data_IF_147148404084
#
_entry.id   IF_147148404084
#
_cell.length_a   1.000
_cell.length_b   1.000
_cell.length_c   1.000
_cell.angle_alpha   90.00
_cell.angle_beta   90.00
_cell.angle_gamma   90.00
#
_symmetry.space_group_name_H-M   'P 1'
#
loop_
_entity.id
_entity.type
_entity.pdbx_description
1 polymer ?
#
# COMPACT_ATOMS: atom_id res chain seq x y z
N UNK A 1 35.41 11.03 -4.02
CA UNK A 1 34.68 10.18 -4.11
C UNK A 1 33.54 10.07 -3.15
N UNK A 2 33.53 10.88 -1.79
CA UNK A 2 32.02 10.42 -0.92
C UNK A 2 30.92 10.71 -2.15
N UNK A 3 30.65 12.40 -2.34
CA UNK A 3 29.39 11.91 -2.86
C UNK A 3 28.88 10.77 -4.03
N UNK A 4 29.74 10.03 -4.87
CA UNK A 4 29.53 8.99 -5.92
C UNK A 4 29.04 7.82 -4.79
N UNK A 5 29.58 7.58 -3.80
CA UNK A 5 29.24 6.34 -2.96
C UNK A 5 28.22 7.09 -2.55
N UNK A 6 27.37 8.03 -2.20
CA UNK A 6 26.32 8.60 -1.47
C UNK A 6 25.07 8.27 -2.56
N UNK A 7 25.61 8.91 -3.81
CA UNK A 7 24.57 8.76 -4.90
C UNK A 7 24.32 7.03 -5.46
N UNK A 8 24.96 6.20 -5.09
CA UNK A 8 24.95 5.25 -5.47
C UNK A 8 24.11 4.17 -4.57
N UNK A 9 24.46 4.06 -3.10
CA UNK A 9 23.29 3.81 -1.53
C UNK A 9 22.27 4.19 -2.16
N UNK A 10 21.65 5.67 -2.11
CA UNK A 10 20.23 6.39 -2.76
C UNK A 10 19.85 5.54 -3.26
N UNK A 11 20.67 5.56 -4.86
CA UNK A 11 19.97 4.67 -5.91
C UNK A 11 19.81 3.05 -5.64
N UNK A 12 20.75 2.61 -4.96
CA UNK A 12 20.88 1.21 -4.56
C UNK A 12 18.99 0.68 -3.40
N UNK A 13 19.38 1.74 -2.80
CA UNK A 13 18.06 1.81 -1.83
C UNK A 13 16.79 2.13 -2.38
N UNK A 14 16.82 2.91 -3.16
CA UNK A 14 15.41 2.96 -3.87
C UNK A 14 15.31 1.98 -4.76
N UNK A 15 16.07 1.32 -5.31
CA UNK A 15 15.56 -0.06 -5.94
C UNK A 15 15.38 -1.00 -5.56
N UNK A 16 16.01 -1.38 -4.04
CA UNK A 16 15.44 -1.94 -2.94
C UNK A 16 14.47 -1.78 -2.63
N UNK A 17 13.71 -0.71 -2.21
CA UNK A 17 12.48 -0.15 -1.80
C UNK A 17 11.36 -0.53 -2.94
N UNK A 18 11.80 -0.46 -4.27
CA UNK A 18 10.88 -0.49 -5.28
C UNK A 18 10.64 -1.93 -5.41
N UNK A 19 11.48 -2.76 -5.42
CA UNK A 19 11.18 -4.05 -5.68
C UNK A 19 10.60 -4.61 -4.82
N UNK A 20 10.83 -4.31 -3.29
CA UNK A 20 9.81 -4.95 -2.34
C UNK A 20 8.65 -4.49 -2.35
N UNK A 21 8.30 -2.87 -2.75
CA UNK A 21 7.13 -2.31 -3.12
C UNK A 21 6.05 -3.84 -3.86
N UNK A 22 7.00 -3.86 -4.73
CA UNK A 22 6.19 -4.12 -6.27
C UNK A 22 6.18 -5.69 -6.00
N UNK A 23 7.16 -6.01 -5.12
CA UNK A 23 7.13 -7.49 -4.68
C UNK A 23 5.87 -8.00 -3.62
N UNK A 24 5.92 -7.31 -2.81
CA UNK A 24 4.34 -7.11 -2.02
C UNK A 24 3.34 -7.10 -2.76
N UNK A 25 3.03 -6.33 -3.70
CA UNK A 25 1.76 -6.00 -4.70
C UNK A 25 1.80 -7.42 -5.30
N UNK A 26 2.71 -7.88 -6.07
CA UNK A 26 2.53 -9.56 -6.59
C UNK A 26 2.13 -10.44 -5.87
N UNK A 27 2.57 -10.34 -4.64
CA UNK A 27 2.30 -10.90 -3.65
C UNK A 27 0.86 -11.38 -3.08
N UNK A 28 0.35 -10.09 -2.78
CA UNK A 28 -0.93 -9.50 -2.65
C UNK A 28 -1.67 -9.92 -3.66
N UNK A 29 -1.19 -9.57 -5.09
CA UNK A 29 -2.80 -9.64 -6.09
C UNK A 29 -2.39 -11.45 -6.30
N UNK A 30 -1.51 -12.23 -6.11
CA UNK A 30 -1.58 -13.65 -6.11
C UNK A 30 -2.41 -14.42 -5.10
N UNK A 31 -2.43 -13.47 -3.76
CA UNK A 31 -3.45 -14.21 -2.92
C UNK A 31 -4.61 -14.01 -2.90
N UNK A 32 -5.31 -12.65 -3.97
CA UNK A 32 -6.76 -12.69 -3.89
C UNK A 32 -6.81 -13.61 -5.07
N UNK A 33 -6.38 -13.02 -6.19
CA UNK A 33 -6.48 -14.72 -7.05
C UNK A 33 -6.82 -16.09 -6.66
N UNK A 34 -5.84 -16.57 -6.21
CA UNK A 34 -5.91 -17.67 -5.25
C UNK A 34 -7.31 -17.60 -4.45
N UNK A 35 -7.39 -16.67 -3.96
CA UNK A 35 -8.70 -16.49 -2.74
C UNK A 35 -9.62 -16.94 -3.60
N UNK A 36 -9.99 -15.75 -4.76
CA UNK A 36 -11.16 -15.64 -6.24
C UNK A 36 -11.43 -16.74 -6.33
N UNK A 37 -10.51 -17.74 -6.43
CA UNK A 37 -10.44 -19.48 -6.92
C UNK A 37 -11.45 -20.36 -5.95
N UNK A 38 -10.98 -20.31 -4.52
CA UNK A 38 -11.62 -20.77 -3.49
C UNK A 38 -13.49 -20.94 -3.81
N UNK A 39 -13.69 -22.29 -3.62
CA UNK A 39 -14.57 -22.65 -3.42
C UNK A 39 -16.06 -21.64 -2.34
N UNK A 40 -16.57 -21.10 -2.79
CA UNK A 40 -17.69 -20.02 -1.69
C UNK A 40 -16.97 -18.99 -1.75
N UNK A 41 -15.91 -18.26 -2.49
CA UNK A 41 -15.47 -16.83 -2.77
C UNK A 41 -16.54 -16.12 -2.82
N UNK A 42 -16.74 -14.68 -2.14
CA UNK A 42 -17.30 -13.92 -2.45
C UNK A 42 -16.44 -13.05 -3.14
N UNK A 43 -15.99 -13.51 -3.87
CA UNK A 43 -14.64 -12.39 -4.74
C UNK A 43 -14.82 -12.96 -5.97
N UNK A 44 -15.36 -12.25 -6.90
CA UNK A 44 -15.48 -13.22 -8.18
C UNK A 44 -14.68 -12.14 -9.09
N UNK A 45 -14.07 -12.16 -10.39
CA UNK A 45 -12.88 -11.12 -10.88
C UNK A 45 -13.95 -11.18 -12.37
N UNK A 46 -15.09 -10.45 -12.45
CA UNK A 46 -16.03 -9.98 -13.22
C UNK A 46 -15.45 -9.14 -13.96
N UNK A 47 -14.92 -9.50 -15.30
CA UNK A 47 -14.75 -7.79 -16.64
C UNK A 47 -13.64 -9.02 -17.62
N UNK A 48 -13.32 -8.35 -18.56
CA UNK A 48 -12.23 -8.52 -19.77
C UNK A 48 -10.99 -9.03 -18.93
N UNK A 49 -9.92 -10.07 -19.47
CA UNK A 49 -8.84 -9.93 -18.84
C UNK A 49 -7.84 -9.27 -18.31
N UNK A 50 -8.33 -8.13 -19.22
CA UNK A 50 -7.85 -6.49 -19.21
C UNK A 50 -7.72 -5.73 -18.49
N UNK A 51 -8.93 -5.69 -18.17
CA UNK A 51 -9.58 -4.50 -16.56
C UNK A 51 -9.69 -5.17 -15.96
N UNK A 52 -9.26 -6.14 -15.46
CA UNK A 52 -9.01 -7.16 -14.22
C UNK A 52 -7.80 -6.96 -13.91
N UNK A 53 -6.38 -6.99 -14.77
CA UNK A 53 -5.15 -6.88 -14.59
C UNK A 53 -4.88 -5.33 -14.36
N UNK A 54 -5.25 -4.55 -15.03
CA UNK A 54 -5.12 -3.10 -14.91
C UNK A 54 -5.90 -2.75 -13.35
N UNK A 55 -6.74 -2.84 -13.06
CA UNK A 55 -7.19 -2.12 -11.89
C UNK A 55 -6.74 -3.15 -11.23
N UNK A 56 -6.71 -4.80 -10.74
CA UNK A 56 -5.74 -5.54 -10.06
C UNK A 56 -4.27 -4.50 -9.77
N UNK A 57 -3.59 -4.09 -10.55
CA UNK A 57 -1.96 -3.70 -10.56
C UNK A 57 -2.08 -2.31 -9.92
N UNK A 58 -2.62 -1.36 -10.38
CA UNK A 58 -3.09 -0.23 -9.60
C UNK A 58 -3.34 -0.50 -8.47
N UNK A 59 -4.64 -0.97 -7.90
CA UNK A 59 -4.81 -1.57 -6.48
C UNK A 59 -3.56 -2.16 -5.27
N UNK A 60 -3.14 -2.95 -5.77
CA UNK A 60 -2.26 -3.46 -5.27
C UNK A 60 -1.18 -2.65 -5.22
N UNK A 61 -0.69 -2.29 -6.14
CA UNK A 61 0.56 -1.04 -6.06
C UNK A 61 0.38 0.11 -4.93
N UNK A 62 -1.28 0.80 -5.62
CA UNK A 62 -1.64 1.85 -4.62
C UNK A 62 -1.66 1.88 -3.57
N UNK A 63 -2.15 0.73 -3.11
CA UNK A 63 -2.65 0.23 -1.49
C UNK A 63 -2.04 -0.51 -0.90
N UNK A 64 -0.95 -1.52 -1.26
CA UNK A 64 0.24 -2.42 -0.49
C UNK A 64 1.68 -1.69 -1.09
N UNK A 65 2.18 -1.78 -2.23
CA UNK A 65 3.36 -1.01 -2.58
C UNK A 65 3.70 0.44 -2.31
N UNK A 66 3.04 1.25 -2.57
CA UNK A 66 2.74 2.59 -2.06
C UNK A 66 3.69 2.71 -0.53
N UNK A 67 2.45 2.38 0.74
CA UNK A 67 2.99 2.31 1.77
C UNK A 67 4.43 1.56 2.25
N UNK A 68 4.77 -0.05 1.39
CA UNK A 68 5.93 -0.49 1.78
C UNK A 68 6.92 0.21 1.13
N UNK A 69 7.26 0.96 -0.33
CA UNK A 69 8.28 1.77 -0.59
C UNK A 69 7.91 2.81 0.65
N UNK A 70 7.61 3.57 0.83
CA UNK A 70 7.09 4.64 2.07
C UNK A 70 8.08 4.72 3.45
N UNK A 71 7.62 3.08 3.98
CA UNK A 71 7.97 2.52 5.05
C UNK A 71 9.69 2.26 4.89
N UNK A 72 10.31 1.34 3.54
CA UNK A 72 11.43 1.62 3.44
C UNK A 72 12.68 2.17 2.82
N UNK A 73 12.02 2.92 2.21
CA UNK A 73 13.00 4.21 1.34
C UNK A 73 12.71 5.40 2.30
N UNK A 74 11.78 5.60 3.18
CA UNK A 74 11.75 6.89 4.01
C UNK A 74 11.79 6.30 5.83
N UNK A 75 11.96 5.06 6.00
CA UNK A 75 11.51 4.74 7.30
C UNK A 75 10.48 5.09 8.02
N UNK A 76 9.44 5.66 7.02
CA UNK A 76 7.98 6.14 7.34
C UNK A 76 7.30 4.72 7.90
N UNK A 77 6.85 5.13 9.30
CA UNK A 77 5.93 3.93 10.04
C UNK A 77 4.28 3.98 10.01
N UNK A 78 4.31 5.14 9.74
CA UNK A 78 2.33 5.13 9.75
C UNK A 78 1.75 5.02 8.67
N UNK A 79 2.43 5.30 7.49
CA UNK A 79 1.81 4.54 6.51
C UNK A 79 1.34 3.02 6.42
N UNK A 80 2.56 2.31 6.80
CA UNK A 80 2.22 0.85 7.00
C UNK A 80 1.56 0.66 8.13
N UNK A 81 1.52 1.41 9.16
CA UNK A 81 0.30 1.21 10.23
C UNK A 81 -1.19 1.41 9.36
N UNK A 82 -1.14 2.48 8.85
CA UNK A 82 -2.73 3.13 8.14
C UNK A 82 -2.92 1.54 7.32
N UNK A 83 -2.04 0.58 6.47
CA UNK A 83 -2.25 -0.12 5.45
C UNK A 83 -2.89 -1.49 6.27
N UNK A 84 -2.11 -1.63 7.74
CA UNK A 84 -2.66 -2.23 8.37
C UNK A 84 -4.36 -2.03 8.86
N UNK A 85 -4.66 -0.97 9.30
CA UNK A 85 -6.08 -1.31 9.32
C UNK A 85 -6.80 -1.06 8.08
N UNK A 86 -6.48 -0.47 7.25
CA UNK A 86 -7.14 -0.74 5.85
C UNK A 86 -7.12 -2.58 5.60
N UNK A 87 -6.13 -2.94 5.84
CA UNK A 87 -6.59 -4.36 5.60
C UNK A 87 -7.44 -5.18 6.24
N UNK A 88 -7.27 -4.60 7.33
CA UNK A 88 -8.16 -5.47 8.42
C UNK A 88 -10.04 -4.51 8.10
N UNK A 89 -10.15 -3.23 7.74
CA UNK A 89 -11.63 -3.21 7.55
C UNK A 89 -12.01 -3.61 6.51
N UNK A 90 -11.06 -3.80 5.10
CA UNK A 90 -11.15 -4.39 4.34
C UNK A 90 -11.77 -6.15 4.65
N UNK A 91 -10.60 -6.74 5.48
CA UNK A 91 -11.61 -8.09 6.15
C UNK A 91 -12.83 -8.17 6.35
N UNK A 92 -13.36 -6.76 7.07
CA UNK A 92 -14.42 -6.84 8.00
C UNK A 92 -15.49 -6.85 7.04
N UNK A 93 -15.61 -5.85 5.72
CA UNK A 93 -16.58 -5.42 4.82
C UNK A 93 -16.57 -7.02 3.94
N UNK A 94 -15.46 -8.01 3.79
CA UNK A 94 -15.51 -9.13 2.91
C UNK A 94 -16.45 -9.81 3.41
N UNK A 95 -16.30 -9.94 4.71
CA UNK A 95 -16.65 -11.23 5.60
C UNK A 95 -18.23 -10.43 6.31
N UNK A 96 -18.40 -9.57 6.39
CA UNK A 96 -19.73 -8.70 6.59
C UNK A 96 -20.39 -7.72 5.67
N UNK A 97 -20.75 -8.35 4.54
CA UNK A 97 -21.32 -7.16 3.73
C UNK A 97 -22.06 -6.05 4.36
N UNK A 98 -21.61 -5.09 4.10
CA UNK A 98 -23.02 -3.77 4.63
C UNK A 98 -23.90 -3.26 3.47
N UNK A 99 -24.16 -4.26 2.27
CA UNK A 99 -24.85 -3.75 1.78
C UNK A 99 -25.58 -5.60 0.73
N UNK A 100 -26.12 -6.39 1.48
CA UNK A 100 -26.93 -7.91 1.21
C UNK A 100 -25.69 -8.77 0.34
N UNK A 101 -26.62 -9.81 0.31
CA UNK A 101 -25.86 -11.10 -0.71
C UNK A 101 -25.58 -10.95 -2.28
N UNK A 102 -25.78 -9.63 -2.52
CA UNK A 102 -25.46 -9.05 -3.92
C UNK A 102 -23.83 -9.16 -4.57
N UNK A 103 -23.97 -9.99 -6.04
CA UNK A 103 -22.92 -10.48 -6.52
C UNK A 103 -21.45 -9.52 -6.14
N UNK A 104 -21.52 -8.55 -5.35
CA UNK A 104 -20.03 -7.59 -6.26
C UNK A 104 -19.87 -6.08 -4.94
N UNK A 105 -20.73 -6.07 -4.02
CA UNK A 105 -20.71 -4.51 -3.89
C UNK A 105 -19.23 -4.76 -2.71
N UNK A 106 -18.90 -5.65 -1.90
CA UNK A 106 -17.79 -5.62 -0.95
C UNK A 106 -16.44 -5.07 -1.66
N UNK A 107 -16.05 -5.67 -2.66
CA UNK A 107 -14.87 -5.68 -3.81
C UNK A 107 -15.06 -4.39 -4.46
N UNK A 108 -15.87 -4.07 -4.82
CA UNK A 108 -15.97 -2.65 -5.48
C UNK A 108 -15.88 -1.48 -4.69
N UNK A 109 -16.29 -1.34 -3.27
CA UNK A 109 -16.26 -0.61 -2.34
C UNK A 109 -15.07 -0.27 -1.99
N UNK A 110 -14.13 -1.11 -1.51
CA UNK A 110 -13.03 -1.62 -1.99
C UNK A 110 -11.95 -0.46 -2.50
N UNK A 111 -12.24 -1.26 -4.02
CA UNK A 111 -11.87 -0.24 -5.33
C UNK A 111 -11.77 1.09 -5.45
N UNK A 112 -13.09 1.74 -5.28
CA UNK A 112 -13.50 3.01 -4.84
C UNK A 112 -12.56 3.62 -3.63
N UNK A 113 -12.17 2.72 -2.78
CA UNK A 113 -11.46 3.72 -1.59
C UNK A 113 -10.47 3.79 -2.00
N UNK A 114 -9.52 2.98 -3.45
CA UNK A 114 -7.95 3.44 -3.39
C UNK A 114 -7.76 4.79 -3.70
N UNK A 115 -8.05 5.55 -4.27
CA UNK A 115 -7.89 7.05 -4.49
C UNK A 115 -7.80 7.78 -3.09
N UNK A 116 -8.81 7.84 -2.20
CA UNK A 116 -8.81 7.70 -1.05
C UNK A 116 -7.91 7.51 0.05
N UNK A 117 -7.06 6.15 -0.07
CA UNK A 117 -5.96 5.60 0.75
C UNK A 117 -4.72 6.22 0.73
N UNK A 118 -4.52 6.43 -1.59
CA UNK A 118 -3.34 7.08 -1.33
C UNK A 118 -3.37 8.57 -0.94
N UNK A 119 -4.83 9.06 -0.89
CA UNK A 119 -3.92 10.59 0.00
C UNK A 119 -4.02 10.30 0.99
N UNK A 120 -4.45 9.52 1.84
CA UNK A 120 -4.41 9.04 3.57
C UNK A 120 -2.97 8.74 3.73
N UNK A 121 -2.61 8.08 2.99
CA UNK A 121 -0.76 7.89 3.01
C UNK A 121 -0.65 8.63 3.05
N UNK A 122 -0.43 9.88 1.75
CA UNK A 122 0.42 10.68 1.88
C UNK A 122 0.48 12.11 2.37
N UNK A 123 -1.11 12.25 3.27
CA UNK A 123 -1.24 12.69 4.41
C UNK A 123 -0.10 12.82 5.78
N UNK A 124 -0.69 11.06 6.14
CA UNK A 124 0.18 10.42 6.89
C UNK A 124 1.85 10.50 7.02
N UNK A 125 2.20 9.83 5.66
CA UNK A 125 3.69 9.71 5.33
C UNK A 125 4.34 11.63 5.20
N UNK A 126 3.81 12.31 4.50
CA UNK A 126 3.67 14.67 5.02
C UNK A 126 4.07 14.56 6.77
N UNK A 127 3.15 14.38 7.38
CA UNK A 127 2.80 14.69 8.54
C UNK A 127 4.58 13.82 9.35
N UNK A 128 4.30 12.62 9.62
CA UNK A 128 5.43 12.31 9.79
C UNK A 128 6.85 12.81 9.42
N UNK A 129 6.76 12.80 8.11
CA UNK A 129 8.19 13.57 7.80
C UNK A 129 8.52 15.04 8.41
N UNK A 130 7.09 15.57 7.88
CA UNK A 130 7.72 17.09 9.04
C UNK A 130 7.74 17.60 10.44
N UNK A 131 6.87 16.03 11.10
CA UNK A 131 7.77 15.88 12.60
C UNK A 131 9.07 15.46 13.04
N UNK A 132 9.56 14.55 11.85
CA UNK A 132 10.57 14.55 11.99
C UNK A 132 11.50 15.34 11.99
N UNK A 133 11.59 16.31 10.95
CA UNK A 133 12.14 17.33 10.59
C UNK A 133 12.11 18.51 11.66
N UNK A 134 11.19 18.81 12.18
CA UNK A 134 11.41 19.68 13.72
C UNK A 134 11.94 19.24 14.39
N UNK A 135 11.97 17.70 14.94
CA UNK A 135 13.13 17.49 16.21
C UNK A 135 14.18 17.50 16.12
N UNK A 136 14.88 17.26 14.50
CA UNK A 136 16.05 17.45 14.19
C UNK A 136 16.49 18.70 14.74
N UNK A 137 15.98 19.61 14.49
CA UNK A 137 16.33 21.07 14.27
C UNK A 137 15.94 21.38 15.81
N UNK A 138 15.31 20.88 16.63
CA UNK A 138 15.30 21.24 18.37
C UNK A 138 16.14 20.68 19.14
N UNK A 139 16.90 20.10 18.69
CA UNK A 139 18.47 19.16 19.36
C UNK A 139 19.26 20.45 19.82
N UNK A 140 19.74 20.49 20.60
CA UNK A 140 20.67 21.24 21.03
C UNK A 140 21.85 20.99 21.23
N UNK A 141 23.04 21.77 20.13
CA UNK A 141 24.26 21.32 19.95
C UNK A 141 24.63 20.33 20.96
N UNK A 142 25.17 19.09 20.24
CA UNK A 142 25.96 18.23 21.95
C UNK A 142 27.12 19.06 22.15
N UNK A 143 27.57 19.23 23.66
CA UNK A 143 28.81 19.95 24.22
C UNK A 143 29.47 18.41 23.90
#
# INVERSE_FOLDING_TARGET
MVGLHRRLSVSEQGKRALLLGAGASLLYSALVFAYSLAPGSNVSISGTLWHAVVLSSVLALGTIGVPVFLWYRYRLRSPAVLLVVVLLFWHVIVYMPPFGDGDSPGFLFVFMGVPFYLVAYGLVAGGEYWLRGRNRSRSPPSA
#
